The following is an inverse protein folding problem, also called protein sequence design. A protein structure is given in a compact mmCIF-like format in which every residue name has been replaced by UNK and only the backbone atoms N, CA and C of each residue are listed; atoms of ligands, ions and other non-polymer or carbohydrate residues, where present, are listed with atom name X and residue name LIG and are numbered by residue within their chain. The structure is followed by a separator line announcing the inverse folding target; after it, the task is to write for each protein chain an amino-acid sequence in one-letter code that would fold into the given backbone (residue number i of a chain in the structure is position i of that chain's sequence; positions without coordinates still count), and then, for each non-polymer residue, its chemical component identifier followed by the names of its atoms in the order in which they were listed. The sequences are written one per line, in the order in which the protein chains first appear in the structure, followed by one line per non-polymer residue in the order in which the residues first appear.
data_IF_676516306207
#
_entry.id   IF_676516306207
#
_cell.length_a   1.000
_cell.length_b   1.000
_cell.length_c   1.000
_cell.angle_alpha   90.00
_cell.angle_beta   90.00
_cell.angle_gamma   90.00
#
_symmetry.space_group_name_H-M   'P 1'
#
loop_
_entity.id
_entity.type
_entity.pdbx_description
1 polymer ?
#
# COMPACT_ATOMS: atom_id res chain seq x y z
N UNK A 1 23.11 -0.14 -2.39
CA UNK A 1 22.63 -1.30 -1.19
C UNK A 1 20.87 -0.58 -1.32
N UNK A 2 20.00 -0.76 -1.42
CA UNK A 2 18.40 -0.06 -1.42
C UNK A 2 17.85 -0.66 0.35
N UNK A 3 17.73 0.37 0.73
CA UNK A 3 16.68 -0.06 1.92
C UNK A 3 15.70 -1.04 2.35
N UNK A 4 16.04 -2.05 2.91
CA UNK A 4 14.98 -3.17 2.88
C UNK A 4 13.65 -2.69 3.77
N UNK A 5 12.76 -2.98 3.61
CA UNK A 5 11.31 -2.63 4.25
C UNK A 5 10.45 -3.79 4.49
N UNK A 6 9.85 -4.00 5.88
CA UNK A 6 9.11 -4.85 6.01
C UNK A 6 7.72 -5.08 5.78
N UNK A 7 7.14 -5.82 5.24
CA UNK A 7 5.62 -5.86 4.35
C UNK A 7 4.57 -6.13 5.65
N UNK A 8 3.83 -5.43 5.60
CA UNK A 8 2.83 -5.59 6.75
C UNK A 8 1.60 -6.61 6.86
N UNK A 9 1.71 -7.06 5.86
CA UNK A 9 1.21 -8.47 5.45
C UNK A 9 1.65 -9.67 5.92
N UNK A 10 2.82 -10.02 5.67
CA UNK A 10 3.50 -11.00 5.60
C UNK A 10 4.46 -11.21 6.46
N UNK A 11 5.06 -9.96 7.29
CA UNK A 11 6.17 -9.88 8.07
C UNK A 11 7.29 -9.93 7.37
N UNK A 12 7.35 -10.53 6.37
CA UNK A 12 9.03 -10.78 5.59
C UNK A 12 9.68 -9.22 4.78
N UNK A 13 10.81 -9.17 5.05
CA UNK A 13 11.34 -7.77 4.51
C UNK A 13 11.87 -8.02 3.12
N UNK A 14 11.77 -6.99 2.20
CA UNK A 14 12.16 -6.55 0.62
C UNK A 14 12.55 -5.77 0.59
N UNK A 15 13.24 -5.19 -0.54
CA UNK A 15 13.84 -4.64 -1.18
C UNK A 15 12.83 -3.29 -1.17
N UNK A 16 13.03 -2.07 -0.79
CA UNK A 16 11.97 -0.86 -0.49
C UNK A 16 11.26 -0.96 -2.31
N UNK A 17 12.37 -0.75 -3.11
CA UNK A 17 11.50 -0.47 -4.49
C UNK A 17 10.74 -1.54 -5.22
N UNK A 18 10.46 -2.97 -4.45
CA UNK A 18 9.68 -4.02 -5.56
C UNK A 18 8.76 -3.85 -4.05
N UNK A 19 8.22 -2.83 -3.38
CA UNK A 19 7.42 -3.06 -2.41
C UNK A 19 6.29 -2.06 -2.99
N UNK A 20 4.72 -1.48 -2.78
CA UNK A 20 3.83 -1.11 -3.12
C UNK A 20 4.02 -0.23 -1.54
N UNK A 21 3.73 0.92 -1.64
CA UNK A 21 3.89 2.21 -0.34
C UNK A 21 2.57 2.86 -0.45
N UNK A 22 2.17 2.87 1.04
CA UNK A 22 0.56 3.34 0.94
C UNK A 22 1.40 4.39 2.23
N UNK A 23 0.63 5.98 2.70
CA UNK A 23 0.96 6.46 3.35
C UNK A 23 -0.88 7.19 3.57
N UNK A 24 -0.74 7.47 5.01
CA UNK A 24 -2.62 8.00 5.82
C UNK A 24 -2.41 9.33 4.67
N UNK A 25 -3.80 8.81 4.23
CA UNK A 25 -4.35 10.58 3.50
C UNK A 25 -5.75 10.59 4.30
N UNK A 26 -6.43 11.22 5.28
CA UNK A 26 -7.48 11.36 4.93
C UNK A 26 -7.77 10.17 5.86
N UNK A 27 -9.26 9.59 6.32
CA UNK A 27 -9.92 8.30 6.53
C UNK A 27 -8.81 7.34 6.30
N UNK A 28 -8.39 7.26 5.17
CA UNK A 28 -8.11 6.13 4.34
C UNK A 28 -6.25 6.20 3.78
N UNK A 29 -6.21 5.50 2.84
CA UNK A 29 -4.48 5.83 2.34
C UNK A 29 -4.57 5.84 0.74
N UNK A 30 -3.17 6.60 0.90
CA UNK A 30 -3.25 6.64 -0.47
C UNK A 30 -1.85 5.96 -1.12
N UNK A 31 -2.10 5.28 -2.12
CA UNK A 31 -1.17 4.24 -2.63
C UNK A 31 0.14 4.45 -3.64
N UNK A 32 1.29 4.14 -3.95
CA UNK A 32 2.14 4.65 -4.94
C UNK A 32 2.73 3.04 -5.55
N UNK A 33 3.36 2.33 -6.48
CA UNK A 33 3.55 1.47 -7.13
C UNK A 33 5.32 1.11 -6.84
N UNK A 34 5.62 0.39 -7.16
CA UNK A 34 6.82 -0.14 -7.64
C UNK A 34 7.54 0.90 -8.85
N UNK A 35 8.17 1.15 -8.32
CA UNK A 35 9.16 2.46 -9.55
C UNK A 35 8.49 3.74 -9.73
N UNK A 36 7.46 4.30 -9.42
CA UNK A 36 6.63 5.34 -8.99
C UNK A 36 7.18 6.21 -8.29
N UNK A 37 6.36 8.10 -8.14
CA UNK A 37 7.25 8.47 -7.18
C UNK A 37 6.39 8.56 -6.14
N UNK A 38 7.78 8.25 -4.87
CA UNK A 38 7.51 8.22 -3.42
C UNK A 38 6.54 9.09 -2.69
N UNK A 39 5.27 8.36 -2.50
CA UNK A 39 4.52 9.70 -1.38
C UNK A 39 5.28 9.59 -0.42
N UNK A 40 5.65 11.39 0.05
CA UNK A 40 5.68 11.83 1.29
C UNK A 40 4.86 11.02 2.98
N UNK A 41 5.54 11.34 3.89
CA UNK A 41 4.65 11.26 5.17
C UNK A 41 5.50 9.41 5.66
N UNK A 42 4.48 9.20 6.58
CA UNK A 42 4.23 8.02 7.56
C UNK A 42 3.66 6.93 6.56
N UNK A 43 3.94 5.67 6.23
CA UNK A 43 3.91 5.20 5.21
C UNK A 43 4.13 3.21 5.91
N UNK A 44 2.97 2.36 5.28
CA UNK A 44 2.97 0.72 5.12
C UNK A 44 3.59 0.49 4.06
N UNK A 45 3.91 -0.48 3.81
CA UNK A 45 4.36 -1.66 2.45
C UNK A 45 4.04 -2.58 2.29
N UNK A 46 3.63 -3.09 1.66
CA UNK A 46 2.75 -5.01 0.72
C UNK A 46 3.44 -5.11 -0.34
N UNK A 47 3.69 -6.35 -0.59
CA UNK A 47 4.17 -6.99 -1.07
C UNK A 47 3.63 -8.09 -2.31
N UNK A 48 2.31 -7.65 -1.96
CA UNK A 48 1.24 -8.42 -2.92
C UNK A 48 -0.15 -8.57 -2.89
N UNK A 49 -0.87 -8.82 -3.58
CA UNK A 49 -2.36 -8.31 -3.39
C UNK A 49 -2.84 -9.65 -1.87
N UNK A 50 -2.10 -10.30 -1.90
CA UNK A 50 -2.51 -11.53 -1.02
C UNK A 50 -2.13 -11.10 0.51
N UNK A 51 -1.35 -10.37 0.33
CA UNK A 51 -0.70 -9.71 1.83
C UNK A 51 -2.08 -7.95 1.69
N UNK A 52 -2.18 -7.54 0.88
CA UNK A 52 -2.95 -6.70 1.11
C UNK A 52 -4.60 -7.30 1.62
N UNK A 53 -5.07 -8.34 1.36
CA UNK A 53 -5.91 -8.73 2.10
C UNK A 53 -5.62 -9.22 3.49
N UNK A 54 -4.90 -9.94 3.92
CA UNK A 54 -4.09 -9.85 5.15
C UNK A 54 -4.26 -8.62 5.98
N UNK A 55 -3.88 -7.75 5.33
CA UNK A 55 -4.03 -6.49 6.26
C UNK A 55 -5.24 -5.86 6.43
N UNK A 56 -6.30 -5.88 5.95
CA UNK A 56 -7.69 -6.20 6.31
C UNK A 56 -7.85 -5.99 7.70
N UNK A 57 -7.71 -7.24 8.13
CA UNK A 57 -7.94 -8.45 9.25
C UNK A 57 -7.01 -7.72 10.12
N UNK A 58 -5.90 -6.45 10.16
CA UNK A 58 -4.71 -6.36 10.64
C UNK A 58 -5.26 -4.99 11.85
N UNK A 59 -5.61 -4.82 12.49
CA UNK A 59 -6.64 -3.80 13.31
C UNK A 59 -4.96 -2.60 13.48
N UNK A 60 -4.00 -2.42 13.63
CA UNK A 60 -2.95 -1.54 13.03
C UNK A 60 -2.75 -0.90 12.01
N UNK A 61 -3.57 -1.17 10.82
CA UNK A 61 -3.40 -0.54 9.64
C UNK A 61 -5.05 -0.20 9.12
N UNK A 62 -6.41 -0.20 10.05
CA UNK A 62 -7.22 0.28 9.98
C UNK A 62 -7.92 0.99 8.24
N UNK A 63 -8.16 0.32 7.47
CA UNK A 63 -8.23 0.66 6.20
C UNK A 63 -7.31 0.63 5.06
N UNK A 64 -5.88 -0.26 5.44
CA UNK A 64 -5.26 -0.36 4.71
C UNK A 64 -5.34 -1.05 2.91
N UNK A 65 -5.78 -2.46 3.68
CA UNK A 65 -6.55 -3.77 2.71
C UNK A 65 -7.27 -3.23 1.95
N UNK A 66 -8.45 -2.36 2.10
CA UNK A 66 -9.69 -2.05 1.52
C UNK A 66 -8.93 -0.93 0.35
N UNK A 67 -7.72 0.04 0.89
CA UNK A 67 -7.50 1.39 0.00
C UNK A 67 -6.57 1.00 -0.74
N UNK A 68 -6.10 -0.44 -0.45
CA UNK A 68 -5.33 -1.05 -1.30
C UNK A 68 -6.03 -1.84 -2.69
N UNK A 69 -7.35 -2.56 -2.00
CA UNK A 69 -7.96 -2.84 -3.58
C UNK A 69 -8.50 -2.00 -4.56
N UNK A 70 -9.24 -0.66 -3.40
CA UNK A 70 -9.38 0.47 -3.94
C UNK A 70 -8.06 1.47 -5.42
N UNK A 71 -7.27 1.70 -4.74
CA UNK A 71 -6.26 1.40 -5.76
C UNK A 71 -5.77 1.09 -6.83
N UNK A 72 -5.88 -0.16 -7.20
CA UNK A 72 -6.13 -0.97 -7.92
C UNK A 72 -4.84 -1.84 -8.10
N UNK A 73 -4.47 -2.10 -6.89
CA UNK A 73 -3.67 -2.39 -6.61
C UNK A 73 -3.49 -4.68 -6.55
N UNK A 74 -4.77 -4.77 -6.73
CA UNK A 74 -5.63 -6.15 -6.82
C UNK A 74 -6.28 -6.21 -7.71
N UNK A 75 -6.36 -6.74 -8.96
CA UNK A 75 -6.82 -7.41 -10.00
C UNK A 75 -7.25 -6.08 -10.97
N UNK A 76 -6.38 -5.64 -12.40
CA UNK A 76 -6.12 -4.74 -13.12
C UNK A 76 -7.73 -4.10 -13.21
N UNK A 77 -8.22 -2.90 -12.53
CA UNK A 77 -8.87 -2.50 -12.79
C UNK A 77 -8.78 -0.70 -12.43
N UNK A 78 -8.17 -0.17 -13.25
CA UNK A 78 -7.76 1.28 -13.28
C UNK A 78 -8.95 2.23 -12.89
N UNK A 79 -9.57 2.06 -11.46
CA UNK A 79 -10.87 3.10 -11.18
C UNK A 79 -10.46 4.20 -10.36
N UNK A 80 -11.03 5.07 -10.65
CA UNK A 80 -11.40 6.40 -10.15
C UNK A 80 -10.07 7.07 -9.83
N UNK A 81 -10.01 8.00 -10.55
CA UNK A 81 -9.21 9.51 -10.40
C UNK A 81 -10.26 9.96 -8.93
N UNK A 82 -9.62 10.13 -7.69
CA UNK A 82 -9.88 11.20 -6.70
C UNK A 82 -9.94 12.44 -7.21
N UNK A 83 -10.94 12.76 -8.13
CA UNK A 83 -11.14 14.41 -8.18
C UNK A 83 -11.24 15.09 -6.80
N UNK A 84 -10.60 16.04 -6.49
CA UNK A 84 -10.40 16.90 -5.44
C UNK A 84 -11.98 17.63 -4.73
N UNK A 85 -11.86 17.31 -3.73
CA UNK A 85 -13.12 17.72 -2.80
C UNK A 85 -12.18 18.93 -1.17
#
# INVERSE_FOLDING_TARGET
MEPQRQCVGCRKRFEQGVLYRFVRAGAGWKGSAPGERRLPGRGAYLCSEACAQRAERNKRYPGLGQSAREYGLIGGSRLGSIEKG
#
